data_IF_068438088869
#
_entry.id   IF_068438088869
#
_cell.length_a   1.000
_cell.length_b   1.000
_cell.length_c   1.000
_cell.angle_alpha   90.00
_cell.angle_beta   90.00
_cell.angle_gamma   90.00
#
_symmetry.space_group_name_H-M   'P 1'
#
loop_
_entity.id
_entity.type
_entity.pdbx_description
1 polymer ?
#
# COMPACT_ATOMS: atom_id res chain seq x y z
N UNK A 1 2.73 -77.83 -2.15
CA UNK A 1 3.68 -76.79 -2.65
C UNK A 1 2.34 -75.79 -2.33
N UNK A 2 2.71 -74.68 -1.55
CA UNK A 2 1.67 -73.99 -1.31
C UNK A 2 2.57 -72.43 -1.44
N UNK A 3 1.82 -71.46 -2.03
CA UNK A 3 2.78 -70.35 -2.86
C UNK A 3 2.31 -69.55 -2.09
N UNK A 4 2.69 -68.70 -0.54
CA UNK A 4 2.18 -67.89 -0.10
C UNK A 4 2.50 -66.43 -0.70
N UNK A 5 1.31 -66.00 -1.45
CA UNK A 5 1.34 -64.34 -1.82
C UNK A 5 1.31 -63.24 -0.97
N UNK A 6 2.76 -62.68 -0.53
CA UNK A 6 2.77 -61.57 0.00
C UNK A 6 1.88 -60.63 -0.17
N UNK A 7 1.18 -59.69 0.08
CA UNK A 7 0.32 -58.32 -0.42
C UNK A 7 1.26 -57.45 0.12
N UNK A 8 2.31 -56.75 -0.17
CA UNK A 8 3.13 -55.29 0.16
C UNK A 8 2.10 -54.29 -0.11
N UNK A 9 1.30 -53.80 0.84
CA UNK A 9 0.38 -52.50 1.16
C UNK A 9 1.62 -51.45 0.97
N UNK A 10 1.45 -50.97 0.19
CA UNK A 10 2.00 -49.45 -0.19
C UNK A 10 1.30 -48.32 0.38
N UNK A 11 1.41 -48.08 1.40
CA UNK A 11 0.56 -46.98 2.50
C UNK A 11 1.16 -45.48 2.43
N UNK A 12 0.30 -44.76 1.07
CA UNK A 12 0.75 -43.49 0.21
C UNK A 12 0.25 -42.38 1.37
N UNK A 13 1.93 -41.65 2.55
CA UNK A 13 1.31 -40.89 3.53
C UNK A 13 1.42 -39.39 2.97
N UNK A 14 0.06 -39.64 2.50
CA UNK A 14 -0.30 -37.94 2.01
C UNK A 14 0.44 -36.66 3.28
N UNK A 15 1.78 -36.12 3.10
CA UNK A 15 2.06 -35.22 3.72
C UNK A 15 1.29 -34.28 3.31
N UNK A 16 0.14 -33.59 4.06
CA UNK A 16 -0.74 -32.53 3.88
C UNK A 16 0.31 -31.21 4.28
N UNK A 17 0.96 -30.66 3.13
CA UNK A 17 1.80 -29.48 3.48
C UNK A 17 0.89 -28.33 3.91
N UNK A 18 0.66 -27.84 5.26
CA UNK A 18 0.09 -26.97 5.38
C UNK A 18 1.50 -25.73 5.21
N UNK A 19 1.09 -24.70 4.15
CA UNK A 19 1.38 -23.45 4.07
C UNK A 19 1.23 -22.85 5.39
N UNK A 20 2.20 -22.12 6.35
CA UNK A 20 1.41 -21.21 6.79
C UNK A 20 0.97 -20.20 6.13
N UNK A 21 -0.27 -19.62 7.07
CA UNK A 21 -1.05 -19.11 6.81
C UNK A 21 -0.38 -17.62 7.24
N UNK A 22 -0.47 -16.67 6.03
CA UNK A 22 -0.07 -15.11 6.49
C UNK A 22 -0.84 -14.67 7.01
N UNK A 23 -0.46 -14.02 8.45
CA UNK A 23 -1.68 -13.52 9.21
C UNK A 23 -1.44 -11.76 9.00
N UNK A 24 -2.21 -10.84 8.91
CA UNK A 24 -1.76 -9.53 9.04
C UNK A 24 -2.66 -9.20 10.27
N UNK A 25 -2.84 -7.94 10.77
CA UNK A 25 -3.65 -7.41 11.14
C UNK A 25 -5.05 -6.51 10.50
N UNK A 26 -5.88 -6.90 11.13
CA UNK A 26 -7.22 -6.04 10.05
C UNK A 26 -6.90 -4.66 9.53
N UNK A 27 -6.16 -3.73 10.40
CA UNK A 27 -5.95 -2.75 9.78
C UNK A 27 -4.05 -2.65 9.42
N UNK A 28 -4.75 -1.85 8.07
CA UNK A 28 -3.91 -1.81 6.71
C UNK A 28 -2.41 -1.80 7.24
N UNK A 29 -1.18 -1.86 6.61
CA UNK A 29 0.26 -1.29 7.23
C UNK A 29 0.61 -0.99 5.76
N UNK A 30 1.29 -0.20 6.03
CA UNK A 30 1.75 1.00 5.13
C UNK A 30 3.82 1.17 5.22
N UNK A 31 4.52 0.61 4.02
CA UNK A 31 5.80 1.17 3.80
C UNK A 31 6.12 1.49 2.90
N UNK A 32 7.47 2.74 3.22
CA UNK A 32 8.18 3.20 1.91
C UNK A 32 8.62 1.92 1.11
N UNK A 33 9.10 1.97 -0.30
CA UNK A 33 9.72 0.68 -0.77
C UNK A 33 10.71 1.91 -1.89
N UNK A 34 10.02 2.38 -2.90
CA UNK A 34 11.36 3.52 -3.75
C UNK A 34 10.49 4.51 -4.14
N UNK A 35 11.35 5.17 -4.98
CA UNK A 35 10.77 6.46 -5.36
C UNK A 35 11.68 6.68 -6.24
N UNK A 36 11.79 6.74 -7.70
CA UNK A 36 11.81 7.06 -9.12
C UNK A 36 11.46 8.22 -9.83
N UNK A 37 12.51 9.30 -9.55
CA UNK A 37 12.18 10.75 -10.28
C UNK A 37 12.73 10.58 -11.77
N UNK A 38 11.59 11.41 -12.79
CA UNK A 38 12.25 11.43 -14.11
C UNK A 38 12.43 12.68 -14.21
N UNK A 39 13.63 12.97 -15.62
CA UNK A 39 13.49 14.29 -15.66
C UNK A 39 12.64 15.61 -16.19
N UNK A 40 11.41 15.14 -16.61
CA UNK A 40 10.32 15.48 -16.98
C UNK A 40 10.06 16.35 -15.13
N UNK A 41 10.66 16.25 -14.53
CA UNK A 41 9.59 16.70 -12.95
C UNK A 41 8.71 15.48 -12.52
N UNK A 42 8.14 14.71 -13.15
CA UNK A 42 7.48 13.21 -12.61
C UNK A 42 8.08 12.53 -11.61
N UNK A 43 7.61 11.75 -11.11
CA UNK A 43 7.94 10.43 -10.37
C UNK A 43 7.22 8.82 -10.38
N UNK A 44 7.76 8.15 -10.06
CA UNK A 44 6.97 6.92 -9.58
C UNK A 44 7.01 6.71 -8.17
N UNK A 45 6.28 6.72 -6.65
CA UNK A 45 6.52 5.97 -5.70
C UNK A 45 6.10 4.60 -5.75
N UNK A 46 6.63 4.18 -4.82
CA UNK A 46 6.30 2.59 -4.29
C UNK A 46 6.33 2.42 -3.01
N UNK A 47 4.78 2.15 -2.79
CA UNK A 47 4.91 2.03 -1.40
C UNK A 47 4.12 0.02 -1.41
N UNK A 48 4.61 0.04 -0.25
CA UNK A 48 4.24 -1.63 0.48
C UNK A 48 3.23 -1.58 1.03
N UNK A 49 2.03 -2.56 1.32
CA UNK A 49 0.73 -2.73 2.23
C UNK A 49 0.70 -3.78 2.29
N UNK A 50 0.00 -3.68 3.81
CA UNK A 50 -0.83 -5.52 3.80
C UNK A 50 -1.70 -5.32 4.67
N UNK A 51 -2.80 -5.53 5.14
CA UNK A 51 -4.05 -5.75 5.29
C UNK A 51 -4.75 -7.06 5.31
N UNK A 52 -5.39 -7.25 6.66
CA UNK A 52 -5.24 -8.89 7.08
C UNK A 52 -6.85 -9.26 6.66
N UNK A 53 -8.07 -8.28 6.52
CA UNK A 53 -9.17 -9.09 6.08
C UNK A 53 -9.49 -8.64 4.48
N UNK A 54 -8.35 -8.05 3.68
CA UNK A 54 -8.52 -7.58 2.35
C UNK A 54 -10.15 -6.56 1.80
N UNK A 55 -9.74 -5.55 2.94
CA UNK A 55 -10.97 -4.29 2.64
C UNK A 55 -10.30 -3.77 2.07
N UNK A 56 -8.88 -2.97 1.15
CA UNK A 56 -8.11 -2.18 1.10
C UNK A 56 -9.11 -1.79 -0.45
N UNK A 57 -9.01 -0.45 -0.59
CA UNK A 57 -9.53 -0.42 -2.08
C UNK A 57 -10.74 0.06 -1.86
N UNK A 58 -11.06 0.99 -3.02
CA UNK A 58 -12.80 1.63 -3.42
C UNK A 58 -12.73 1.40 -4.55
N UNK A 59 -14.18 0.90 -5.00
CA UNK A 59 -14.52 0.94 -6.38
C UNK A 59 -15.09 2.35 -6.83
N UNK A 60 -15.63 2.38 -8.52
CA UNK A 60 -15.91 3.28 -8.77
C UNK A 60 -17.70 3.80 -8.27
N UNK A 61 -18.10 2.59 -8.07
CA UNK A 61 -19.94 2.51 -7.13
C UNK A 61 -19.45 3.24 -5.98
N UNK A 62 -18.52 3.39 -5.08
CA UNK A 62 -18.31 3.91 -3.66
C UNK A 62 -18.70 5.70 -3.93
N UNK A 63 -19.51 6.37 -4.26
CA UNK A 63 -20.03 7.44 -4.00
C UNK A 63 -20.77 8.21 -3.05
N UNK A 64 -21.17 7.56 -2.43
CA UNK A 64 -22.17 7.52 -1.13
C UNK A 64 -21.09 7.85 0.18
N UNK A 65 -21.49 8.59 1.11
CA UNK A 65 -20.86 8.98 2.33
C UNK A 65 -20.28 7.75 3.06
N UNK A 66 -19.02 7.45 3.31
CA UNK A 66 -17.97 8.61 3.57
C UNK A 66 -17.10 8.57 2.35
N UNK A 67 -17.23 8.10 1.31
CA UNK A 67 -16.38 7.84 -0.12
C UNK A 67 -17.05 9.00 -1.02
N UNK A 68 -17.94 9.60 -0.68
CA UNK A 68 -18.44 10.65 -1.74
C UNK A 68 -17.61 11.62 -2.24
N UNK A 69 -17.20 12.36 -3.31
CA UNK A 69 -16.61 13.54 -3.72
C UNK A 69 -16.47 14.79 -2.88
N UNK A 70 -16.70 14.57 -2.17
CA UNK A 70 -16.77 16.00 -0.86
C UNK A 70 -16.68 15.39 0.30
N UNK A 71 -16.66 13.96 0.39
CA UNK A 71 -16.66 13.35 1.67
C UNK A 71 -15.01 13.55 2.06
N UNK A 72 -14.74 13.27 3.77
CA UNK A 72 -13.37 13.28 3.55
C UNK A 72 -12.64 11.78 3.17
N UNK A 73 -13.30 10.83 3.26
CA UNK A 73 -12.30 9.21 2.68
C UNK A 73 -12.63 9.43 1.06
N UNK A 74 -12.93 10.20 0.63
CA UNK A 74 -13.05 10.43 -1.35
C UNK A 74 -11.78 9.52 -2.08
N UNK A 75 -10.64 10.30 -0.97
CA UNK A 75 -9.55 9.72 -1.64
C UNK A 75 -9.15 8.77 -0.36
N UNK A 76 -8.43 7.45 -0.45
CA UNK A 76 -8.31 6.42 0.84
C UNK A 76 -6.79 6.00 0.97
N UNK A 77 -5.95 6.91 0.23
CA UNK A 77 -4.08 6.96 0.59
C UNK A 77 -3.74 8.51 0.45
N UNK A 78 -3.41 8.70 1.63
CA UNK A 78 -2.93 10.69 1.45
C UNK A 78 -1.74 10.49 2.17
N UNK A 79 -0.72 11.80 1.17
CA UNK A 79 0.35 11.71 2.27
C UNK A 79 0.37 13.67 2.23
N UNK A 80 0.65 14.09 3.58
CA UNK A 80 0.89 15.17 3.84
C UNK A 80 2.44 15.40 2.92
N UNK A 81 2.90 16.61 2.79
CA UNK A 81 3.81 16.76 1.55
C UNK A 81 4.88 17.55 2.74
N UNK A 82 5.98 17.27 3.02
CA UNK A 82 6.75 18.87 3.80
C UNK A 82 8.12 18.70 2.78
N UNK A 83 8.52 19.75 3.32
CA UNK A 83 9.72 20.44 2.93
C UNK A 83 11.10 20.70 4.07
N UNK A 84 12.27 20.51 3.66
CA UNK A 84 13.35 20.96 4.36
C UNK A 84 13.85 22.15 4.30
N UNK A 85 13.65 23.21 5.04
CA UNK A 85 14.21 24.60 5.60
C UNK A 85 15.02 25.03 6.07
N UNK A 86 16.36 23.38 5.67
CA UNK A 86 17.59 23.88 6.61
C UNK A 86 17.76 23.13 7.94
N UNK A 87 16.91 23.44 8.79
CA UNK A 87 16.62 23.24 10.00
C UNK A 87 15.35 22.14 10.68
N UNK A 88 13.82 22.29 9.86
CA UNK A 88 12.62 21.37 10.08
C UNK A 88 12.37 21.02 8.53
N UNK A 89 11.49 20.33 8.82
CA UNK A 89 10.50 20.08 7.86
C UNK A 89 9.25 20.68 7.90
N UNK A 90 8.77 21.33 6.86
CA UNK A 90 8.12 22.69 6.78
C UNK A 90 6.76 21.70 6.28
N UNK A 91 5.61 22.35 6.23
CA UNK A 91 4.27 21.55 6.08
C UNK A 91 3.52 22.97 4.88
N UNK A 92 4.22 22.64 3.72
CA UNK A 92 3.60 23.84 2.97
C UNK A 92 2.14 23.75 2.66
N UNK A 93 0.50 24.84 2.59
CA UNK A 93 -0.50 24.56 2.16
C UNK A 93 -0.66 24.33 0.70
N UNK A 94 -0.69 23.51 0.15
CA UNK A 94 -0.93 22.44 -1.07
C UNK A 94 -2.72 23.13 -1.44
N UNK A 95 -2.43 23.56 -2.61
CA UNK A 95 -3.80 23.43 -3.50
C UNK A 95 -4.19 22.25 -3.91
N UNK A 96 -3.73 21.75 -4.07
CA UNK A 96 -3.56 20.02 -4.88
C UNK A 96 -2.81 19.12 -3.56
N UNK A 97 -3.66 18.31 -2.91
CA UNK A 97 -2.97 17.68 -1.89
C UNK A 97 -2.52 16.29 -2.53
N UNK A 98 -1.83 15.73 -2.40
CA UNK A 98 -1.46 14.46 -2.70
C UNK A 98 -2.52 13.09 -2.69
N UNK A 99 -3.46 12.95 -2.51
CA UNK A 99 -4.38 12.25 -2.52
C UNK A 99 -4.80 11.17 -3.87
N UNK A 100 -5.08 9.93 -3.28
CA UNK A 100 -5.20 9.17 -4.84
C UNK A 100 -6.51 7.95 -3.93
N UNK A 101 -7.28 7.47 -5.37
CA UNK A 101 -8.20 6.81 -5.03
C UNK A 101 -7.83 5.14 -5.16
N UNK A 102 -7.15 4.57 -4.13
CA UNK A 102 -6.87 2.93 -4.65
C UNK A 102 -7.70 2.09 -4.89
N UNK A 103 -8.00 1.59 -5.91
CA UNK A 103 -8.69 0.52 -6.46
C UNK A 103 -9.01 -0.77 -5.69
N UNK A 104 -9.91 -1.59 -5.33
CA UNK A 104 -9.99 -2.57 -4.50
C UNK A 104 -8.90 -3.60 -5.19
N UNK A 105 -7.98 -3.93 -3.96
CA UNK A 105 -7.26 -5.22 -4.25
C UNK A 105 -8.42 -6.22 -4.05
N UNK A 106 -8.04 -7.56 -4.82
CA UNK A 106 -8.43 -8.80 -5.06
C UNK A 106 -7.22 -9.66 -4.23
N UNK A 107 -8.09 -10.40 -3.38
CA UNK A 107 -6.74 -11.27 -2.33
C UNK A 107 -6.76 -12.65 -3.68
N UNK A 108 -5.64 -13.20 -3.81
CA UNK A 108 -5.21 -14.32 -4.45
C UNK A 108 -5.26 -15.74 -3.56
N UNK A 109 -6.03 -16.46 -3.80
CA UNK A 109 -6.44 -17.71 -3.31
C UNK A 109 -7.76 -17.68 -2.10
N UNK A 110 -7.79 -18.61 -1.01
CA UNK A 110 -8.56 -18.78 0.13
C UNK A 110 -8.66 -17.77 1.07
N UNK A 111 -7.19 -17.21 1.44
CA UNK A 111 -7.34 -16.07 2.23
C UNK A 111 -7.58 -14.67 1.49
N UNK A 112 -8.46 -13.90 3.23
CA UNK A 112 -8.37 -12.28 2.75
C UNK A 112 -7.48 -11.55 2.66
N UNK A 113 -6.40 -11.81 3.38
CA UNK A 113 -5.15 -11.14 4.03
C UNK A 113 -4.44 -10.61 2.38
N UNK A 114 -4.36 -9.00 2.11
CA UNK A 114 -3.24 -8.68 1.19
C UNK A 114 -1.99 -8.61 1.74
N UNK A 115 -1.31 -8.48 0.42
CA UNK A 115 0.32 -8.03 0.66
C UNK A 115 0.54 -8.12 -0.70
N UNK A 116 0.90 -6.27 -0.67
CA UNK A 116 1.22 -5.95 -2.23
C UNK A 116 2.18 -4.98 -2.14
N UNK A 117 1.90 -4.30 -3.51
CA UNK A 117 2.37 -2.96 -3.81
C UNK A 117 1.47 -2.00 -4.45
N UNK A 118 1.70 -0.20 -4.34
CA UNK A 118 0.72 0.27 -5.13
C UNK A 118 1.95 1.14 -5.77
N UNK A 119 2.15 1.84 -7.03
CA UNK A 119 2.68 2.25 -8.10
C UNK A 119 2.04 3.35 -8.09
N UNK A 120 2.28 4.68 -7.67
CA UNK A 120 1.60 5.69 -7.43
C UNK A 120 2.27 6.72 -8.54
N UNK A 121 2.00 7.22 -10.17
CA UNK A 121 2.60 7.70 -10.66
C UNK A 121 2.29 9.14 -10.00
N UNK A 122 3.00 10.13 -10.26
CA UNK A 122 3.05 11.64 -9.61
C UNK A 122 3.46 12.50 -10.58
N UNK A 123 2.93 12.98 -11.14
CA UNK A 123 3.34 13.94 -12.60
C UNK A 123 4.12 14.99 -11.77
N UNK A 124 3.62 15.99 -10.39
CA UNK A 124 4.65 16.65 -9.98
C UNK A 124 4.77 15.91 -8.78
N UNK A 125 5.94 15.76 -8.27
CA UNK A 125 6.50 15.38 -7.04
C UNK A 125 7.48 16.45 -5.92
N UNK A 126 7.52 17.75 -6.29
CA UNK A 126 7.64 18.90 -5.67
C UNK A 126 7.18 20.04 -5.78
N UNK A 127 6.48 21.34 -4.96
CA UNK A 127 6.44 22.41 -5.40
C UNK A 127 7.43 23.29 -6.64
N UNK A 128 6.61 23.50 -7.88
CA UNK A 128 7.02 24.64 -8.32
C UNK A 128 7.59 25.92 -7.65
N UNK A 129 9.21 26.33 -7.90
CA UNK A 129 9.57 27.16 -7.59
C UNK A 129 10.25 27.02 -5.72
N UNK A 130 10.02 25.89 -5.55
CA UNK A 130 10.29 25.20 -4.20
C UNK A 130 12.02 25.44 -4.07
N UNK A 131 11.98 26.49 -2.61
CA UNK A 131 13.82 26.32 -2.38
C UNK A 131 14.58 25.34 -1.29
N UNK A 132 13.62 24.38 -1.25
CA UNK A 132 13.78 23.33 -0.14
C UNK A 132 15.14 22.45 -0.89
N UNK A 133 16.01 22.37 -0.11
CA UNK A 133 16.84 21.02 -0.63
C UNK A 133 16.35 19.36 -0.79
N UNK A 134 15.72 19.60 -0.08
CA UNK A 134 14.59 18.35 -0.29
C UNK A 134 13.31 17.92 0.54
N UNK A 135 12.70 17.24 -0.18
CA UNK A 135 11.00 16.98 0.28
C UNK A 135 10.88 15.79 0.97
N UNK A 136 9.81 15.66 1.21
CA UNK A 136 9.42 13.89 1.99
C UNK A 136 8.07 14.25 1.95
N UNK A 137 7.46 12.73 1.95
CA UNK A 137 5.92 12.18 2.15
C UNK A 137 5.89 11.60 3.30
N UNK A 138 4.91 11.78 4.17
CA UNK A 138 4.11 11.10 4.94
C UNK A 138 2.77 10.55 4.55
N UNK A 139 2.82 8.79 4.03
CA UNK A 139 1.55 8.40 3.63
C UNK A 139 0.26 7.79 4.48
N UNK A 140 -0.63 7.81 4.42
CA UNK A 140 -1.15 6.99 5.03
C UNK A 140 -2.61 6.17 4.34
N UNK A 141 -2.80 5.08 4.74
CA UNK A 141 -3.98 4.25 4.12
C UNK A 141 -5.03 4.24 4.60
N UNK A 142 -6.09 4.47 4.22
CA UNK A 142 -7.41 3.81 4.94
C UNK A 142 -7.98 2.55 3.97
N UNK A 143 -8.64 1.77 5.08
CA UNK A 143 -9.29 0.74 4.59
C UNK A 143 -11.04 1.12 4.69
N UNK A 144 -11.54 0.70 4.34
CA UNK A 144 -13.21 0.39 3.87
C UNK A 144 -13.79 0.60 5.12
N UNK A 145 -14.00 0.04 6.32
CA UNK A 145 -14.21 0.40 7.61
C UNK A 145 -13.43 1.55 8.22
N UNK A 146 -12.41 2.35 7.44
CA UNK A 146 -12.19 3.28 8.00
C UNK A 146 -10.98 3.42 9.40
N UNK A 147 -10.44 2.13 8.86
CA UNK A 147 -8.82 2.25 9.82
C UNK A 147 -8.01 2.55 9.20
N UNK A 148 -7.02 4.03 9.79
CA UNK A 148 -5.76 4.42 9.13
C UNK A 148 -4.88 2.86 9.58
N UNK A 149 -3.68 3.35 8.48
CA UNK A 149 -2.63 2.46 8.80
C UNK A 149 -1.75 3.04 9.65
N UNK A 150 -0.66 2.85 9.98
CA UNK A 150 1.06 3.54 10.43
C UNK A 150 0.91 4.38 9.17
N UNK A 151 1.69 5.57 9.98
CA UNK A 151 2.41 6.78 8.59
C UNK A 151 3.41 5.95 8.05
N UNK A 152 3.80 5.69 7.20
CA UNK A 152 4.95 5.38 5.90
C UNK A 152 5.66 7.21 5.50
N UNK A 153 6.74 6.92 6.00
CA UNK A 153 7.54 8.19 5.75
C UNK A 153 8.65 7.59 4.18
N UNK A 154 8.43 8.29 3.51
CA UNK A 154 9.85 8.32 2.91
C UNK A 154 11.11 9.01 3.51
N UNK A 155 11.88 8.80 3.17
CA UNK A 155 13.34 9.32 3.32
C UNK A 155 13.64 10.64 2.91
N UNK A 156 14.21 11.77 2.79
CA UNK A 156 14.63 12.92 2.38
C UNK A 156 14.79 12.84 0.64
N UNK A 157 14.04 13.19 -0.09
CA UNK A 157 14.29 13.44 -1.67
C UNK A 157 14.83 14.63 -1.99
N UNK A 158 16.18 14.65 -2.83
CA UNK A 158 16.74 15.77 -2.99
C UNK A 158 15.75 16.05 -4.20
N UNK A 159 15.63 17.79 -4.38
CA UNK A 159 15.01 18.54 -5.44
C UNK A 159 16.09 19.13 -6.17
N UNK A 160 15.90 17.99 -7.66
CA UNK A 160 16.75 18.63 -8.73
C UNK A 160 17.44 20.15 -8.94
#
# INVERSE_FOLDING_TARGET
MRRSLALLGMTCVLLGSCLPRLEFPDEPTLRFVDFVPASDGSAVMTLGFTDGDGNVGLTQADTLPPFCSTCEHHFNLVAEYQEWNGAAWDTPDLLIPYAYRVPVATPTGSSPALDGTLELAMPSWHLWGTQADSVRFLWTLWDRDLNPSNVASTPGLPVP
#
